data_IF_732454088122
#
_entry.id   IF_732454088122
#
_cell.length_a   1.000
_cell.length_b   1.000
_cell.length_c   1.000
_cell.angle_alpha   90.00
_cell.angle_beta   90.00
_cell.angle_gamma   90.00
#
_symmetry.space_group_name_H-M   'P 1'
#
loop_
_entity.id
_entity.type
_entity.pdbx_description
1 polymer ?
#
# COMPACT_ATOMS: atom_id res chain seq x y z
N UNK A 1 50.24 18.62 16.01
CA UNK A 1 49.68 17.65 15.27
C UNK A 1 48.90 16.58 15.84
N UNK A 2 47.88 16.33 15.66
CA UNK A 2 46.55 15.58 16.45
C UNK A 2 47.11 14.26 15.56
N UNK A 3 47.29 13.41 15.89
CA UNK A 3 47.47 11.75 15.82
C UNK A 3 46.03 11.33 15.96
N UNK A 4 45.64 11.27 14.68
CA UNK A 4 44.16 10.32 14.44
C UNK A 4 44.37 8.76 14.49
N UNK A 5 44.25 8.30 16.16
CA UNK A 5 44.19 6.66 16.30
C UNK A 5 43.14 5.95 15.73
N UNK A 6 43.39 5.07 14.71
CA UNK A 6 42.08 3.76 14.43
C UNK A 6 41.53 3.49 15.56
N UNK A 7 40.45 2.95 15.67
CA UNK A 7 39.86 2.45 16.33
C UNK A 7 39.65 0.97 15.91
N UNK A 8 39.65 0.13 16.77
CA UNK A 8 39.72 -1.59 16.17
C UNK A 8 38.37 -1.96 16.94
N UNK A 9 37.32 -1.89 15.45
CA UNK A 9 35.95 -2.84 16.14
C UNK A 9 35.98 -4.38 16.65
N UNK A 10 34.93 -4.72 17.62
CA UNK A 10 34.44 -6.36 17.43
C UNK A 10 33.53 -6.53 16.57
N UNK A 11 33.96 -7.68 15.66
CA UNK A 11 32.85 -8.09 14.37
C UNK A 11 32.35 -9.21 14.98
N UNK A 12 31.02 -8.98 15.43
CA UNK A 12 29.63 -10.05 15.43
C UNK A 12 28.68 -10.21 14.54
N UNK A 13 28.79 -11.38 14.21
CA UNK A 13 27.93 -12.16 13.06
C UNK A 13 26.67 -13.08 13.73
N UNK A 14 25.65 -12.58 13.84
CA UNK A 14 24.67 -13.41 14.40
C UNK A 14 24.39 -14.02 13.23
N UNK A 15 24.61 -15.43 13.00
CA UNK A 15 24.19 -16.63 12.42
C UNK A 15 22.59 -17.45 13.07
N UNK A 16 21.40 -16.74 13.21
CA UNK A 16 20.36 -17.65 13.32
C UNK A 16 20.17 -19.05 12.50
N UNK A 17 21.46 -20.01 12.86
CA UNK A 17 21.14 -21.04 12.08
C UNK A 17 19.72 -21.95 12.27
N UNK A 18 18.55 -21.02 11.45
CA UNK A 18 17.03 -22.19 11.39
C UNK A 18 17.41 -22.42 9.97
N UNK A 19 16.94 -24.05 9.65
CA UNK A 19 17.23 -24.31 8.17
C UNK A 19 16.65 -23.65 7.10
N UNK A 20 15.35 -22.62 7.33
CA UNK A 20 14.38 -22.63 6.10
C UNK A 20 14.57 -20.94 6.10
N UNK A 21 15.53 -20.36 5.81
CA UNK A 21 15.49 -18.83 5.33
C UNK A 21 17.04 -18.93 4.71
N UNK A 22 16.88 -19.43 3.60
CA UNK A 22 17.64 -18.87 2.49
C UNK A 22 19.15 -18.00 2.90
N UNK A 23 19.47 -18.94 3.72
CA UNK A 23 21.31 -18.19 3.49
C UNK A 23 21.55 -17.47 2.52
N UNK A 24 22.47 -16.61 2.26
CA UNK A 24 23.06 -16.09 1.00
C UNK A 24 24.39 -17.02 0.99
N UNK A 25 24.48 -18.08 1.30
CA UNK A 25 25.66 -19.23 0.74
C UNK A 25 25.04 -19.84 -0.25
N UNK A 26 25.44 -19.29 -1.30
CA UNK A 26 25.48 -19.99 -2.90
C UNK A 26 25.71 -21.56 -2.19
N UNK A 27 25.00 -22.29 -3.35
CA UNK A 27 25.78 -23.84 -3.00
C UNK A 27 27.09 -23.62 -3.24
N UNK A 28 27.38 -22.66 -4.26
CA UNK A 28 28.77 -23.15 -5.16
C UNK A 28 29.66 -22.04 -4.69
N UNK A 29 29.65 -20.89 -3.76
CA UNK A 29 30.28 -20.12 -2.87
C UNK A 29 29.75 -19.77 -2.01
N UNK A 30 30.60 -21.08 -0.64
CA UNK A 30 31.02 -20.82 0.57
C UNK A 30 32.13 -19.61 0.47
N UNK A 31 31.68 -18.55 0.36
CA UNK A 31 33.07 -17.50 0.83
C UNK A 31 32.69 -17.65 2.09
N UNK A 32 33.43 -18.66 2.70
CA UNK A 32 33.73 -18.84 4.25
C UNK A 32 33.17 -17.44 5.45
N UNK A 33 32.42 -18.00 6.00
CA UNK A 33 31.29 -16.94 6.85
C UNK A 33 31.76 -16.17 7.63
N UNK A 34 33.17 -15.11 6.83
CA UNK A 34 33.75 -13.96 7.48
C UNK A 34 34.80 -12.99 6.93
N UNK A 35 35.18 -13.69 5.37
CA UNK A 35 36.76 -12.97 4.85
C UNK A 35 35.75 -11.09 4.57
N UNK A 36 34.81 -10.99 3.81
CA UNK A 36 34.22 -10.37 3.28
C UNK A 36 34.38 -9.09 4.42
N UNK A 37 33.48 -9.28 5.45
CA UNK A 37 32.98 -8.49 6.99
C UNK A 37 34.25 -7.98 7.31
N UNK A 38 34.97 -8.71 7.43
CA UNK A 38 36.25 -8.43 8.64
C UNK A 38 37.59 -7.77 7.48
N UNK A 39 37.29 -8.12 5.97
CA UNK A 39 38.10 -7.42 5.42
C UNK A 39 37.94 -6.23 5.20
N UNK A 40 36.75 -5.66 4.99
CA UNK A 40 36.23 -3.92 5.24
C UNK A 40 36.08 -3.27 6.34
N UNK A 41 35.95 -4.09 7.58
CA UNK A 41 35.19 -2.99 8.56
C UNK A 41 36.29 -3.56 9.77
N UNK A 42 37.19 -4.18 9.53
CA UNK A 42 38.26 -4.94 10.57
C UNK A 42 39.36 -4.00 10.24
N UNK A 43 39.85 -3.72 11.21
CA UNK A 43 41.72 -2.98 11.19
C UNK A 43 42.13 -4.06 10.99
N UNK A 44 43.46 -4.30 9.95
CA UNK A 44 44.48 -4.81 9.70
C UNK A 44 45.57 -4.81 11.10
N UNK A 45 46.06 -6.57 11.44
CA UNK A 45 46.92 -6.46 12.54
C UNK A 45 47.80 -6.01 12.40
N UNK A 46 48.32 -5.33 13.54
CA UNK A 46 49.55 -4.88 13.55
C UNK A 46 49.66 -3.55 12.80
N UNK A 47 48.68 -3.15 12.66
CA UNK A 47 48.39 -1.34 11.82
C UNK A 47 48.88 -0.33 12.59
N UNK A 48 50.06 0.50 12.42
CA UNK A 48 50.87 1.09 13.41
C UNK A 48 49.82 2.71 13.87
N UNK A 49 48.68 2.45 13.57
CA UNK A 49 47.94 3.64 14.05
C UNK A 49 46.73 2.73 15.02
N UNK A 50 46.78 1.50 15.12
CA UNK A 50 45.58 0.59 15.73
C UNK A 50 46.25 0.95 17.30
N UNK A 51 44.84 1.04 17.81
CA UNK A 51 44.60 1.01 19.46
C UNK A 51 44.72 -0.34 19.96
N UNK A 52 45.34 -0.50 21.06
CA UNK A 52 45.08 -1.97 21.89
C UNK A 52 44.19 -2.73 22.26
N UNK A 53 43.28 -1.53 22.33
CA UNK A 53 41.73 -2.00 23.28
C UNK A 53 40.27 -1.81 21.88
N UNK A 54 39.75 -2.71 22.23
CA UNK A 54 38.15 -2.58 21.26
C UNK A 54 37.13 -1.38 22.23
N UNK A 55 37.29 -0.76 21.21
CA UNK A 55 36.27 0.34 22.00
C UNK A 55 34.96 0.55 21.49
N UNK A 56 34.67 -0.22 20.36
CA UNK A 56 33.61 -0.42 19.36
C UNK A 56 32.96 -1.72 18.81
N UNK A 57 31.56 -2.31 19.29
CA UNK A 57 31.31 -3.45 18.59
C UNK A 57 30.26 -3.24 17.34
N UNK A 58 30.41 -3.86 16.11
CA UNK A 58 29.70 -3.58 14.99
C UNK A 58 28.77 -5.49 15.06
N UNK A 59 27.76 -4.73 14.75
CA UNK A 59 27.10 -6.27 15.23
C UNK A 59 26.14 -6.24 13.07
N UNK A 60 25.89 -7.55 12.66
CA UNK A 60 25.19 -8.09 12.03
C UNK A 60 24.38 -8.69 12.18
N UNK A 61 22.92 -8.34 11.62
CA UNK A 61 21.94 -9.23 12.25
C UNK A 61 21.62 -9.56 10.70
N UNK A 62 21.67 -11.12 10.51
CA UNK A 62 20.71 -11.74 9.21
C UNK A 62 19.12 -11.84 9.90
N UNK A 63 18.19 -11.00 9.15
CA UNK A 63 16.27 -11.07 9.42
C UNK A 63 15.63 -10.79 7.81
N UNK A 64 14.83 -11.53 7.72
CA UNK A 64 14.03 -11.21 6.22
C UNK A 64 15.04 -11.18 4.94
N UNK A 65 15.84 -11.59 5.12
CA UNK A 65 16.68 -11.98 3.45
C UNK A 65 17.28 -10.57 3.95
N UNK A 66 17.57 -9.58 4.80
CA UNK A 66 18.34 -8.19 4.80
C UNK A 66 19.51 -8.42 6.04
N UNK A 67 20.23 -8.00 5.81
CA UNK A 67 21.64 -7.95 6.72
C UNK A 67 21.19 -5.96 7.27
N UNK A 68 20.89 -6.24 8.99
CA UNK A 68 21.12 -4.99 9.68
C UNK A 68 22.49 -4.98 10.25
N UNK A 69 22.48 -3.67 10.23
CA UNK A 69 23.93 -2.98 10.55
C UNK A 69 23.76 -2.27 11.91
N UNK A 70 24.13 -2.35 13.29
CA UNK A 70 24.49 -2.18 14.63
C UNK A 70 26.44 -1.53 14.87
N UNK A 71 25.92 -0.60 15.58
CA UNK A 71 27.49 0.10 16.11
C UNK A 71 27.27 0.68 17.61
N UNK A 72 28.42 -0.24 18.59
CA UNK A 72 27.73 0.11 19.89
C UNK A 72 29.17 0.32 20.63
N UNK A 73 29.64 1.14 21.50
CA UNK A 73 30.31 1.55 22.28
C UNK A 73 30.27 0.24 23.54
N UNK A 74 31.50 0.26 23.89
CA UNK A 74 31.75 -0.57 25.32
C UNK A 74 32.12 0.74 25.76
N UNK A 75 31.20 0.46 26.89
CA UNK A 75 31.09 1.88 28.52
C UNK A 75 31.83 1.62 29.22
N UNK A 76 31.74 0.55 29.96
CA UNK A 76 32.38 -0.16 31.26
C UNK A 76 32.75 -1.83 31.07
N UNK A 77 34.21 -2.04 31.85
CA UNK A 77 34.57 -3.29 31.69
C UNK A 77 33.35 -4.61 32.26
N UNK A 78 32.09 -4.32 32.54
CA UNK A 78 30.98 -5.21 33.06
C UNK A 78 30.02 -5.53 31.62
N UNK A 79 30.75 -4.91 30.60
CA UNK A 79 30.36 -5.29 29.57
C UNK A 79 29.60 -4.39 28.81
N UNK A 80 28.67 -3.48 29.56
CA UNK A 80 27.60 -2.57 29.00
C UNK A 80 27.93 -2.12 27.78
N UNK A 81 27.56 -2.03 26.71
CA UNK A 81 26.75 -1.65 25.54
C UNK A 81 26.05 -0.81 25.30
N UNK A 82 26.72 0.96 24.86
CA UNK A 82 25.68 1.68 24.05
C UNK A 82 25.97 1.92 22.93
N UNK A 83 24.25 1.69 21.99
CA UNK A 83 24.32 2.37 20.85
C UNK A 83 24.61 3.71 20.14
N UNK A 84 26.03 4.02 20.04
CA UNK A 84 26.52 5.24 19.11
C UNK A 84 26.06 5.58 17.75
N UNK A 85 25.42 4.19 17.05
CA UNK A 85 25.51 4.66 15.34
C UNK A 85 26.65 4.25 14.74
N UNK A 86 26.28 4.51 13.18
CA UNK A 86 24.92 4.96 12.41
C UNK A 86 24.58 3.33 12.46
N UNK A 87 23.16 3.26 12.25
CA UNK A 87 22.16 2.40 11.73
C UNK A 87 21.61 1.93 10.62
N UNK A 88 21.87 1.28 10.01
CA UNK A 88 21.25 0.97 8.61
C UNK A 88 20.96 -0.56 8.54
N UNK A 89 20.42 -0.60 7.06
CA UNK A 89 19.68 -1.93 6.64
C UNK A 89 20.26 -2.68 5.19
N UNK A 90 21.37 -3.33 4.66
CA UNK A 90 21.81 -3.84 3.85
C UNK A 90 20.31 -4.74 2.63
N UNK A 91 20.21 -4.34 1.80
CA UNK A 91 19.34 -5.30 1.22
C UNK A 91 20.32 -6.07 -0.42
N UNK A 92 21.11 -6.82 -0.09
CA UNK A 92 21.56 -6.92 -1.22
C UNK A 92 21.03 -7.30 -2.61
N UNK A 93 21.85 -6.66 -4.01
CA UNK A 93 20.76 -6.13 -5.10
C UNK A 93 21.47 -7.42 -6.07
N UNK A 94 22.88 -7.36 -6.47
CA UNK A 94 23.58 -8.25 -6.97
C UNK A 94 25.15 -8.16 -6.65
N UNK A 95 25.48 -9.49 -7.29
CA UNK A 95 26.66 -9.89 -7.31
C UNK A 95 27.55 -10.25 -8.76
N UNK A 96 28.61 -9.46 -8.72
CA UNK A 96 29.44 -9.00 -9.92
C UNK A 96 30.45 -10.09 -9.84
N UNK A 97 30.86 -10.81 -10.81
CA UNK A 97 32.04 -11.84 -11.39
C UNK A 97 33.66 -10.67 -10.97
N UNK A 98 33.02 -9.31 -11.11
CA UNK A 98 34.58 -8.68 -10.99
C UNK A 98 34.45 -7.65 -9.88
N UNK A 99 35.42 -6.31 -9.72
CA UNK A 99 35.59 -5.05 -9.26
C UNK A 99 34.52 -4.49 -10.18
N UNK A 100 33.28 -3.81 -9.48
CA UNK A 100 32.64 -2.88 -10.68
C UNK A 100 32.01 -3.42 -11.76
N UNK A 101 32.16 -4.31 -12.22
CA UNK A 101 31.82 -4.54 -13.60
C UNK A 101 31.78 -6.30 -13.52
N UNK A 102 31.43 -7.06 -14.84
CA UNK A 102 31.07 -8.48 -15.17
C UNK A 102 30.01 -9.01 -15.32
N UNK A 103 30.04 -10.21 -15.27
CA UNK A 103 28.94 -10.74 -15.25
C UNK A 103 28.19 -11.05 -13.93
N UNK A 104 26.99 -10.82 -14.36
CA UNK A 104 25.64 -11.17 -12.95
C UNK A 104 26.08 -12.39 -12.08
N UNK A 105 26.36 -12.78 -11.34
CA UNK A 105 26.68 -14.32 -10.81
C UNK A 105 25.67 -14.73 -10.25
N UNK A 106 24.71 -13.72 -9.48
CA UNK A 106 23.29 -14.16 -8.80
C UNK A 106 22.71 -12.01 -8.64
N UNK A 107 21.54 -12.56 -8.80
CA UNK A 107 20.41 -11.14 -8.20
C UNK A 107 19.61 -11.77 -7.43
N UNK A 108 18.87 -10.70 -6.46
CA UNK A 108 17.89 -11.08 -5.51
C UNK A 108 16.72 -10.92 -6.16
N UNK A 109 16.28 -11.81 -6.65
CA UNK A 109 14.60 -12.04 -6.93
C UNK A 109 13.49 -11.24 -6.02
N UNK A 110 13.98 -10.71 -4.95
CA UNK A 110 12.42 -10.27 -3.88
C UNK A 110 13.31 -8.51 -3.70
N UNK A 111 13.97 -7.87 -4.24
CA UNK A 111 14.60 -6.58 -4.29
C UNK A 111 14.01 -6.02 -5.63
N UNK A 112 13.13 -4.99 -4.61
CA UNK A 112 12.37 -3.58 -5.74
C UNK A 112 13.11 -2.49 -5.74
N UNK A 113 13.52 -1.94 -6.73
CA UNK A 113 14.31 -0.77 -6.78
C UNK A 113 12.98 0.67 -6.07
N UNK A 114 13.23 1.56 -5.50
CA UNK A 114 12.31 2.66 -4.82
C UNK A 114 12.18 3.64 -5.83
N UNK A 115 12.41 3.28 -6.95
CA UNK A 115 12.25 4.09 -8.10
C UNK A 115 11.37 3.41 -9.04
N UNK A 116 11.60 1.97 -8.80
CA UNK A 116 10.27 1.21 -9.36
C UNK A 116 9.12 1.03 -8.55
N UNK A 117 9.14 1.48 -7.18
CA UNK A 117 7.94 1.84 -6.22
C UNK A 117 7.54 2.81 -6.73
N UNK A 118 8.16 3.97 -6.69
CA UNK A 118 7.47 5.22 -7.04
C UNK A 118 7.18 5.28 -8.32
N UNK A 119 7.26 5.10 -9.53
CA UNK A 119 7.05 5.14 -10.54
C UNK A 119 5.99 4.03 -10.43
N UNK A 120 5.58 2.83 -10.18
CA UNK A 120 4.55 1.74 -9.83
C UNK A 120 3.20 2.87 -9.20
N UNK A 121 3.44 3.64 -8.42
CA UNK A 121 2.75 4.51 -7.36
C UNK A 121 2.00 5.42 -8.33
N UNK A 122 2.99 6.14 -8.99
CA UNK A 122 2.46 7.21 -9.66
C UNK A 122 2.24 6.70 -10.94
N UNK A 123 2.26 5.57 -11.72
CA UNK A 123 1.67 4.77 -12.64
C UNK A 123 0.21 4.58 -12.53
N UNK A 124 -0.16 3.76 -10.72
CA UNK A 124 -1.64 3.62 -10.68
C UNK A 124 -2.08 5.06 -10.31
N UNK A 125 -1.78 5.74 -9.77
CA UNK A 125 -2.88 7.25 -9.73
C UNK A 125 -2.77 8.03 -11.01
N UNK A 126 -1.98 7.98 -12.33
CA UNK A 126 -2.01 8.43 -13.27
C UNK A 126 -3.02 7.98 -14.01
N UNK A 127 -3.47 6.82 -14.08
CA UNK A 127 -5.09 5.98 -14.67
C UNK A 127 -6.00 6.34 -14.11
N UNK A 128 -6.07 7.74 -13.35
CA UNK A 128 -7.91 7.68 -12.41
C UNK A 128 -8.26 8.47 -13.63
N UNK A 129 -7.94 9.19 -14.57
CA UNK A 129 -9.10 9.80 -15.86
C UNK A 129 -9.48 8.60 -16.75
N UNK A 130 -8.59 7.73 -17.09
CA UNK A 130 -9.12 6.83 -17.48
C UNK A 130 -9.94 5.46 -16.71
N UNK A 131 -9.59 4.74 -15.45
CA UNK A 131 -10.67 4.70 -14.86
C UNK A 131 -11.80 5.41 -14.48
N UNK A 132 -12.36 6.85 -14.62
CA UNK A 132 -13.23 7.86 -14.59
C UNK A 132 -14.43 7.72 -16.11
N UNK A 133 -13.23 7.53 -17.08
CA UNK A 133 -13.90 7.09 -18.15
C UNK A 133 -14.35 5.58 -18.51
N UNK A 134 -13.52 5.05 -18.05
CA UNK A 134 -13.96 3.56 -18.23
C UNK A 134 -15.53 3.23 -16.99
N UNK A 135 -15.22 3.94 -16.08
CA UNK A 135 -16.69 3.58 -15.22
C UNK A 135 -18.14 4.28 -15.76
N UNK A 136 -17.56 5.56 -16.48
CA UNK A 136 -18.73 6.32 -16.64
C UNK A 136 -19.71 5.33 -18.41
N UNK A 137 -18.39 4.50 -18.92
CA UNK A 137 -18.58 3.71 -19.97
C UNK A 137 -19.15 2.54 -19.49
N UNK A 138 -18.57 1.64 -18.43
CA UNK A 138 -19.17 0.64 -17.66
C UNK A 138 -20.72 1.04 -17.36
N UNK A 139 -21.20 2.19 -16.39
CA UNK A 139 -21.87 2.65 -16.00
C UNK A 139 -23.44 3.30 -16.99
N UNK A 140 -22.98 3.43 -18.45
CA UNK A 140 -23.59 3.61 -19.51
C UNK A 140 -24.10 2.42 -19.97
N UNK A 141 -23.25 1.27 -20.26
CA UNK A 141 -23.96 0.15 -20.69
C UNK A 141 -24.60 -0.92 -19.35
N UNK A 142 -24.63 -0.70 -18.02
CA UNK A 142 -25.01 -1.06 -17.30
C UNK A 142 -26.82 -0.33 -16.86
N UNK A 143 -26.73 0.27 -17.05
CA UNK A 143 -27.77 1.49 -17.08
C UNK A 143 -29.03 0.63 -17.70
N UNK A 144 -29.90 0.66 -16.16
CA UNK A 144 -31.25 0.11 -16.79
C UNK A 144 -31.93 0.71 -16.93
N UNK A 145 -32.99 0.29 -18.13
CA UNK A 145 -34.27 1.52 -19.02
C UNK A 145 -34.83 1.95 -18.64
N UNK A 146 -35.41 1.09 -17.53
CA UNK A 146 -36.50 1.74 -16.10
C UNK A 146 -35.74 1.75 -14.57
N UNK A 147 -35.69 2.63 -14.18
CA UNK A 147 -35.05 2.69 -12.34
C UNK A 147 -35.57 1.71 -11.35
N UNK A 148 -37.31 1.36 -11.98
CA UNK A 148 -38.09 0.29 -11.41
C UNK A 148 -38.19 -0.64 -12.29
N UNK A 149 -37.77 -1.89 -12.38
CA UNK A 149 -38.59 -2.95 -13.43
C UNK A 149 -39.76 -3.15 -13.09
N UNK A 150 -39.87 -3.00 -11.33
CA UNK A 150 -41.46 -3.82 -11.21
C UNK A 150 -42.61 -3.01 -11.23
N UNK A 151 -42.20 -1.71 -11.32
CA UNK A 151 -43.93 -1.18 -11.41
C UNK A 151 -44.67 -0.97 -12.79
N UNK A 152 -45.94 -1.59 -12.00
CA UNK A 152 -46.76 -2.05 -13.32
C UNK A 152 -47.25 -0.48 -13.73
N UNK A 153 -47.27 -0.12 -14.99
CA UNK A 153 -47.46 1.18 -14.79
C UNK A 153 -46.64 2.57 -15.91
N UNK A 154 -45.53 1.94 -15.55
CA UNK A 154 -44.12 2.51 -16.22
C UNK A 154 -44.23 3.21 -17.03
N UNK A 155 -44.87 2.87 -18.57
CA UNK A 155 -45.25 3.19 -19.48
C UNK A 155 -45.98 4.87 -19.64
N UNK A 156 -46.36 4.87 -18.45
CA UNK A 156 -47.37 6.05 -18.25
C UNK A 156 -46.79 7.10 -18.59
N UNK A 157 -45.15 7.07 -17.87
CA UNK A 157 -44.12 8.51 -17.95
C UNK A 157 -43.01 8.61 -18.93
N UNK A 158 -43.80 7.88 -20.48
CA UNK A 158 -42.80 8.46 -21.46
C UNK A 158 -43.46 8.88 -22.37
N UNK A 159 -42.42 9.91 -22.85
CA UNK A 159 -43.17 11.17 -23.72
C UNK A 159 -43.24 11.89 -23.51
N UNK A 160 -43.81 13.15 -24.32
CA UNK A 160 -43.94 14.86 -23.65
C UNK A 160 -45.35 14.60 -22.72
N UNK A 161 -44.81 15.24 -21.95
CA UNK A 161 -46.02 15.07 -20.68
C UNK A 161 -47.26 16.05 -20.56
N UNK A 162 -47.25 17.14 -21.11
CA UNK A 162 -48.63 17.90 -21.63
C UNK A 162 -49.32 16.92 -22.48
N UNK A 163 -48.74 16.49 -23.40
CA UNK A 163 -49.67 15.46 -24.25
C UNK A 163 -50.80 14.33 -23.74
N UNK A 164 -49.27 13.28 -22.69
CA UNK A 164 -50.23 12.34 -21.81
C UNK A 164 -51.15 12.79 -20.77
N UNK A 165 -51.02 14.25 -20.48
CA UNK A 165 -51.93 14.80 -19.18
C UNK A 165 -53.21 15.13 -20.09
N UNK A 166 -53.53 15.44 -21.33
CA UNK A 166 -54.25 16.28 -21.87
C UNK A 166 -55.07 14.88 -22.61
N UNK A 167 -54.43 13.63 -22.69
CA UNK A 167 -55.08 12.31 -22.90
C UNK A 167 -55.78 11.88 -21.78
N UNK A 168 -55.30 11.84 -20.77
CA UNK A 168 -55.97 11.18 -19.54
C UNK A 168 -57.01 12.10 -19.57
N UNK A 169 -57.14 13.64 -19.25
CA UNK A 169 -57.75 14.74 -18.80
C UNK A 169 -59.02 14.18 -20.00
N UNK A 170 -58.87 13.82 -21.24
CA UNK A 170 -60.12 13.43 -22.24
C UNK A 170 -60.64 12.12 -21.81
N UNK A 171 -59.80 11.30 -21.37
CA UNK A 171 -60.16 9.81 -21.07
C UNK A 171 -61.14 10.03 -19.95
N UNK A 172 -60.80 11.16 -18.64
CA UNK A 172 -61.82 10.98 -17.78
C UNK A 172 -62.86 11.53 -18.15
N UNK A 173 -63.16 12.69 -18.72
CA UNK A 173 -64.06 13.40 -19.13
C UNK A 173 -64.66 11.90 -20.13
N UNK A 174 -65.11 11.21 -20.96
CA UNK A 174 -65.40 10.84 -21.30
C UNK A 174 -65.73 9.36 -20.29
N UNK A 175 -65.32 8.77 -19.40
CA UNK A 175 -66.19 8.09 -18.39
C UNK A 175 -66.97 8.63 -17.96
N UNK A 176 -66.74 9.93 -17.38
CA UNK A 176 -67.48 10.36 -16.52
C UNK A 176 -68.43 11.10 -17.40
N UNK A 177 -68.52 10.92 -18.57
CA UNK A 177 -70.06 10.72 -19.42
C UNK A 177 -70.93 9.45 -19.67
N UNK A 178 -69.84 8.37 -19.35
CA UNK A 178 -70.46 7.36 -19.62
C UNK A 178 -70.99 6.65 -18.15
N UNK A 179 -70.42 7.08 -16.84
CA UNK A 179 -71.17 6.83 -16.01
C UNK A 179 -72.34 7.87 -15.89
N UNK A 180 -72.95 7.59 -15.35
CA UNK A 180 -73.89 8.91 -15.11
C UNK A 180 -73.63 8.88 -13.51
N UNK A 181 -73.65 10.55 -13.34
CA UNK A 181 -73.63 10.64 -11.75
C UNK A 181 -73.56 10.23 -11.10
N UNK A 182 -72.32 9.58 -10.44
CA UNK A 182 -71.65 9.29 -9.04
C UNK A 182 -70.00 8.66 -8.73
N UNK A 183 -69.50 10.12 -8.89
CA UNK A 183 -68.28 9.43 -8.80
C UNK A 183 -68.10 10.25 -7.23
N UNK A 184 -67.87 10.24 -6.00
CA UNK A 184 -67.48 10.71 -5.16
C UNK A 184 -65.83 10.60 -5.21
N UNK A 185 -65.47 12.20 -4.58
CA UNK A 185 -63.86 12.68 -5.19
C UNK A 185 -63.46 11.22 -3.88
N UNK A 186 -62.44 10.97 -3.95
CA UNK A 186 -61.52 10.00 -3.06
C UNK A 186 -60.77 11.15 -2.34
N UNK A 187 -61.38 11.77 -1.62
CA UNK A 187 -60.45 12.27 -0.59
C UNK A 187 -59.45 11.24 -0.02
N UNK A 188 -58.15 11.10 -0.45
CA UNK A 188 -57.38 10.43 0.36
C UNK A 188 -57.49 10.03 1.94
N UNK A 189 -56.68 9.23 2.90
CA UNK A 189 -57.00 8.81 3.87
C UNK A 189 -55.90 10.11 4.41
N UNK A 190 -57.14 10.68 5.72
CA UNK A 190 -56.17 11.72 6.34
C UNK A 190 -55.30 11.63 6.90
N UNK A 191 -53.64 11.53 6.63
CA UNK A 191 -52.62 11.47 7.27
C UNK A 191 -52.26 12.65 8.11
N UNK A 192 -53.06 12.72 8.84
CA UNK A 192 -53.38 13.69 10.52
C UNK A 192 -53.24 12.84 11.87
N UNK A 193 -53.28 11.87 11.66
CA UNK A 193 -53.52 10.93 13.08
C UNK A 193 -52.44 9.23 12.73
N UNK A 194 -50.78 9.47 12.32
CA UNK A 194 -50.38 8.72 12.94
C UNK A 194 -49.17 8.39 12.94
N UNK A 195 -48.49 9.40 12.36
CA UNK A 195 -47.08 9.59 12.83
C UNK A 195 -46.92 11.29 13.58
N UNK A 196 -46.56 11.05 14.91
CA UNK A 196 -46.42 12.34 16.14
C UNK A 196 -44.81 12.34 16.03
N UNK A 197 -44.99 13.10 14.84
CA UNK A 197 -43.33 13.68 14.38
C UNK A 197 -43.76 15.51 14.05
N UNK A 198 -43.50 16.15 15.02
CA UNK A 198 -43.58 17.64 14.99
C UNK A 198 -42.20 18.38 14.58
N UNK A 199 -42.29 18.80 13.02
CA UNK A 199 -41.49 19.39 12.83
C UNK A 199 -41.42 21.40 13.05
N UNK A 200 -40.99 21.51 13.90
CA UNK A 200 -40.50 23.02 14.47
C UNK A 200 -39.70 23.16 12.38
N UNK A 201 -40.37 24.29 12.06
CA UNK A 201 -39.40 25.02 11.44
C UNK A 201 -39.59 26.13 11.86
N UNK A 202 -38.30 26.61 12.80
CA UNK A 202 -37.54 28.07 12.93
C UNK A 202 -36.55 28.53 11.93
N UNK A 203 -37.33 30.09 11.62
CA UNK A 203 -37.17 30.61 10.43
C UNK A 203 -35.96 31.93 11.49
#
# INVERSE_FOLDING_TARGET
>A
MVKIKQKNPKLNITSNHNEDANVIILPSVRMSHDRGAKQIFGVPNHHPKSQPFFDHVYTFMILDNRIWFRNYQILSEDGALAEIGPRFVLNPVKIFSGSFGGTSLWENSKYVSPAKLRQAFAKKAANKYEKRIEKKAVYEATKPETAYPDIEGADFFKGDPIIKAQEVFKAVSELKSGLGTELRAWTGPDIENEIGVKVECEI
#
